data_IF_227711451214
#
_entry.id   IF_227711451214
#
_cell.length_a   1.000
_cell.length_b   1.000
_cell.length_c   1.000
_cell.angle_alpha   90.00
_cell.angle_beta   90.00
_cell.angle_gamma   90.00
#
_symmetry.space_group_name_H-M   'P 1'
#
loop_
_entity.id
_entity.type
_entity.pdbx_description
1 polymer ?
#
# COMPACT_ATOMS: atom_id res chain seq x y z
N UNK A 1 5.53 -26.11 -20.52
CA UNK A 1 5.79 -25.07 -19.97
C UNK A 1 4.76 -23.76 -19.82
N UNK A 2 3.50 -23.92 -19.33
CA UNK A 2 2.86 -23.95 -19.55
C UNK A 2 1.47 -22.64 -19.09
N UNK A 3 0.24 -22.20 -19.09
CA UNK A 3 -0.55 -21.52 -19.38
C UNK A 3 -0.84 -21.39 -17.44
N UNK A 4 -0.10 -22.15 -16.53
CA UNK A 4 -0.45 -21.99 -15.08
C UNK A 4 0.10 -20.98 -14.47
N UNK A 5 1.19 -20.37 -15.33
CA UNK A 5 1.65 -18.82 -14.65
C UNK A 5 0.50 -17.89 -14.75
N UNK A 6 -0.50 -18.18 -16.08
CA UNK A 6 -1.41 -17.06 -16.74
C UNK A 6 -2.53 -17.19 -15.68
N UNK A 7 -2.78 -18.67 -14.89
CA UNK A 7 -3.74 -18.20 -13.76
C UNK A 7 -3.51 -17.32 -12.31
N UNK A 8 -2.03 -17.43 -12.37
CA UNK A 8 -1.61 -16.68 -11.22
C UNK A 8 -1.58 -14.94 -11.85
N UNK A 9 -1.41 -14.90 -12.84
CA UNK A 9 -1.31 -13.39 -13.26
C UNK A 9 -2.77 -12.99 -13.14
N UNK A 10 -3.70 -13.69 -13.89
CA UNK A 10 -4.95 -13.43 -13.86
C UNK A 10 -5.62 -13.39 -12.16
N UNK A 11 -5.65 -14.07 -11.44
CA UNK A 11 -5.69 -13.88 -10.16
C UNK A 11 -5.37 -12.45 -9.44
N UNK A 12 -3.96 -11.95 -9.87
CA UNK A 12 -3.28 -11.10 -9.71
C UNK A 12 -4.38 -9.84 -10.56
N UNK A 13 -5.07 -9.74 -11.33
CA UNK A 13 -5.67 -9.06 -12.35
C UNK A 13 -6.98 -8.69 -11.38
N UNK A 14 -7.39 -9.98 -11.47
CA UNK A 14 -8.76 -10.39 -10.52
C UNK A 14 -9.17 -9.33 -9.36
N UNK A 15 -7.83 -9.74 -8.54
CA UNK A 15 -7.94 -8.41 -6.78
C UNK A 15 -7.78 -7.40 -7.66
N UNK A 16 -6.95 -7.18 -8.20
CA UNK A 16 -7.30 -5.62 -8.68
C UNK A 16 -8.22 -4.93 -8.67
N UNK A 17 -9.11 -6.22 -9.42
CA UNK A 17 -10.06 -5.39 -10.28
C UNK A 17 -11.11 -5.36 -8.87
N UNK A 18 -11.04 -5.64 -7.79
CA UNK A 18 -11.87 -6.03 -7.07
C UNK A 18 -12.66 -7.69 -6.74
N UNK A 19 -12.44 -8.10 -7.79
CA UNK A 19 -13.38 -9.21 -8.32
C UNK A 19 -12.56 -10.54 -7.25
N UNK A 20 -12.77 -10.30 -5.83
CA UNK A 20 -12.32 -11.38 -5.18
C UNK A 20 -12.39 -12.68 -5.40
N UNK A 21 -13.35 -13.33 -5.64
CA UNK A 21 -14.07 -14.67 -5.77
C UNK A 21 -13.21 -15.49 -6.86
N UNK A 22 -13.44 -14.32 -8.32
CA UNK A 22 -12.74 -14.73 -9.10
C UNK A 22 -10.66 -15.22 -8.96
N UNK A 23 -10.22 -14.11 -8.22
CA UNK A 23 -9.07 -14.49 -8.14
C UNK A 23 -9.01 -15.29 -7.18
N UNK A 24 -9.72 -16.03 -6.32
CA UNK A 24 -9.49 -16.87 -5.67
C UNK A 24 -9.73 -18.12 -6.43
N UNK A 25 -10.65 -18.56 -7.26
CA UNK A 25 -10.74 -19.59 -8.34
C UNK A 25 -9.65 -19.72 -9.19
N UNK A 26 -8.20 -18.68 -9.45
CA UNK A 26 -7.53 -18.63 -10.59
C UNK A 26 -6.31 -18.89 -9.25
N UNK A 27 -6.24 -18.77 -8.00
CA UNK A 27 -5.25 -18.96 -7.38
C UNK A 27 -5.22 -20.29 -7.54
N UNK A 28 -6.54 -20.99 -7.03
CA UNK A 28 -6.27 -22.25 -6.64
C UNK A 28 -6.63 -23.38 -7.78
N UNK A 29 -6.70 -22.70 -9.11
CA UNK A 29 -5.80 -23.21 -9.86
C UNK A 29 -4.64 -23.46 -10.08
N UNK A 30 -3.99 -22.47 -9.65
CA UNK A 30 -2.52 -22.05 -10.00
C UNK A 30 -1.82 -23.00 -8.70
N UNK A 31 -2.69 -22.97 -7.61
CA UNK A 31 -1.84 -23.75 -6.26
C UNK A 31 -2.06 -25.29 -6.80
N UNK A 32 -2.98 -25.95 -7.52
CA UNK A 32 -2.94 -27.17 -7.65
C UNK A 32 -2.14 -27.76 -8.68
N UNK A 33 -1.20 -26.82 -8.87
CA UNK A 33 -0.30 -27.23 -9.85
C UNK A 33 1.52 -26.77 -9.17
N UNK A 34 0.99 -26.20 -8.55
CA UNK A 34 2.76 -24.87 -8.37
C UNK A 34 2.05 -25.18 -6.58
N UNK A 35 1.92 -26.43 -5.62
CA UNK A 35 1.41 -26.40 -4.44
C UNK A 35 2.35 -26.02 -3.24
N UNK A 36 3.54 -25.64 -3.70
CA UNK A 36 4.75 -24.98 -2.90
C UNK A 36 5.32 -23.57 -3.72
N UNK A 37 4.61 -22.93 -4.40
CA UNK A 37 4.37 -21.48 -4.02
C UNK A 37 4.08 -20.37 -2.97
N UNK A 38 4.83 -20.31 -1.97
CA UNK A 38 4.00 -19.20 -0.99
C UNK A 38 3.37 -18.15 -1.32
N UNK A 39 3.77 -17.37 -2.56
CA UNK A 39 2.96 -16.20 -3.36
C UNK A 39 1.52 -16.03 -3.60
N UNK A 40 1.36 -17.32 -3.88
CA UNK A 40 0.10 -17.92 -4.12
C UNK A 40 -1.01 -18.08 -3.30
N UNK A 41 -0.27 -19.08 -1.81
CA UNK A 41 -1.09 -18.67 -1.13
C UNK A 41 -1.65 -17.69 -0.20
N UNK A 42 -0.16 -17.04 -0.53
CA UNK A 42 -0.50 -15.13 0.33
C UNK A 42 -1.24 -14.55 -0.50
N UNK A 43 -1.58 -14.64 -1.92
CA UNK A 43 -2.49 -13.70 -2.68
C UNK A 43 -4.09 -14.13 -2.57
N UNK A 44 -4.19 -15.86 -2.39
CA UNK A 44 -5.49 -15.74 -2.07
C UNK A 44 -5.86 -15.90 -0.71
N UNK A 45 -4.84 -15.72 0.27
CA UNK A 45 -5.37 -15.47 2.02
C UNK A 45 -5.94 -13.84 1.89
N UNK A 46 -5.20 -12.83 1.17
CA UNK A 46 -5.27 -11.75 0.93
C UNK A 46 -6.87 -11.53 0.08
N UNK A 47 -7.07 -12.57 -1.03
CA UNK A 47 -8.85 -12.70 -1.22
C UNK A 47 -9.32 -13.00 -0.72
N UNK A 48 -9.31 -13.79 0.51
CA UNK A 48 -10.22 -14.33 1.68
C UNK A 48 -10.36 -13.45 2.67
N UNK A 49 -9.35 -12.42 2.68
CA UNK A 49 -10.10 -11.26 3.59
C UNK A 49 -10.77 -10.62 3.24
N UNK A 50 -10.56 -9.71 2.04
CA UNK A 50 -11.88 -8.55 1.65
C UNK A 50 -13.46 -9.87 1.33
N UNK A 51 -13.23 -10.97 1.07
CA UNK A 51 -14.65 -11.86 1.41
C UNK A 51 -14.86 -11.92 2.74
N UNK A 52 -14.34 -11.56 3.66
CA UNK A 52 -14.17 -11.93 5.27
C UNK A 52 -14.34 -13.05 5.79
N UNK A 53 -13.47 -13.99 4.97
CA UNK A 53 -13.16 -15.31 5.42
C UNK A 53 -11.86 -15.36 5.84
N UNK A 54 -11.97 -14.87 7.25
CA UNK A 54 -10.67 -14.94 7.87
C UNK A 54 -10.35 -16.21 8.56
N UNK A 55 -11.00 -17.13 8.20
CA UNK A 55 -10.29 -18.58 8.87
C UNK A 55 -9.20 -18.80 7.44
N UNK A 56 -10.18 -19.00 6.64
CA UNK A 56 -9.30 -19.65 5.20
C UNK A 56 -8.24 -18.69 4.80
N UNK A 57 -8.24 -17.51 5.04
CA UNK A 57 -7.00 -16.86 4.91
C UNK A 57 -5.97 -17.11 5.93
N UNK A 58 -6.46 -16.98 7.43
CA UNK A 58 -5.51 -17.96 8.25
C UNK A 58 -4.59 -18.98 7.82
N UNK A 59 -5.31 -19.95 7.31
CA UNK A 59 -5.03 -21.14 6.91
C UNK A 59 -4.27 -20.28 5.75
N UNK A 60 -4.01 -20.24 4.60
CA UNK A 60 -3.10 -19.81 3.89
C UNK A 60 -2.11 -19.33 3.97
N UNK A 61 -1.91 -18.05 5.11
CA UNK A 61 -0.90 -17.44 5.37
C UNK A 61 0.07 -18.57 6.47
N UNK A 62 -0.44 -19.46 7.40
CA UNK A 62 0.17 -20.60 7.64
C UNK A 62 0.73 -21.78 6.90
N UNK A 63 -0.03 -21.86 5.66
CA UNK A 63 0.84 -22.21 4.26
C UNK A 63 1.80 -21.86 3.67
N UNK A 64 2.06 -20.80 3.59
CA UNK A 64 2.94 -19.51 3.21
C UNK A 64 3.99 -19.91 3.95
N UNK A 65 4.02 -19.04 5.35
CA UNK A 65 5.17 -19.19 6.54
C UNK A 65 5.90 -20.38 6.39
N UNK A 66 5.09 -21.70 6.58
CA UNK A 66 5.61 -23.12 6.27
C UNK A 66 6.40 -23.22 5.04
N UNK A 67 6.34 -22.79 3.65
CA UNK A 67 6.51 -22.95 2.71
C UNK A 67 7.72 -21.89 2.77
N UNK A 68 7.74 -20.92 2.86
CA UNK A 68 8.94 -20.06 3.56
C UNK A 68 9.26 -19.68 4.49
N UNK A 69 9.66 -20.21 5.28
CA UNK A 69 10.04 -19.79 7.04
C UNK A 69 11.11 -18.09 7.18
N UNK A 70 11.80 -18.04 5.78
CA UNK A 70 12.65 -16.86 6.08
C UNK A 70 11.85 -15.57 5.44
N UNK A 71 10.67 -15.75 4.59
CA UNK A 71 10.31 -14.76 4.50
C UNK A 71 9.29 -14.09 5.73
N UNK A 72 9.73 -12.45 5.99
CA UNK A 72 8.57 -12.11 6.84
C UNK A 72 7.06 -11.84 6.53
N UNK A 73 6.96 -11.74 5.08
CA UNK A 73 5.69 -11.65 4.71
C UNK A 73 4.52 -12.63 5.25
N UNK A 74 4.69 -13.87 5.02
CA UNK A 74 3.45 -15.02 5.99
C UNK A 74 3.28 -14.51 7.25
N UNK A 75 4.10 -13.95 7.97
CA UNK A 75 4.01 -13.81 9.48
C UNK A 75 3.29 -12.09 9.54
N UNK A 76 3.92 -11.43 8.96
CA UNK A 76 3.48 -10.24 9.01
C UNK A 76 1.79 -10.13 8.34
N UNK A 77 0.82 -10.97 7.67
CA UNK A 77 -0.16 -10.72 7.21
C UNK A 77 -0.95 -12.10 7.88
N UNK A 78 -0.38 -12.97 8.10
CA UNK A 78 -0.99 -13.41 9.43
C UNK A 78 -0.94 -12.77 11.17
N UNK A 79 -0.11 -12.04 11.53
CA UNK A 79 0.02 -11.07 12.51
C UNK A 79 -1.59 -9.92 12.32
N UNK A 80 -1.78 -9.57 11.39
CA UNK A 80 -2.51 -8.84 10.61
C UNK A 80 -3.97 -9.21 11.00
N UNK A 81 -4.20 -10.90 10.75
CA UNK A 81 -5.05 -11.33 10.55
C UNK A 81 -5.64 -11.38 12.32
N UNK A 82 -4.79 -12.21 12.94
CA UNK A 82 -4.64 -11.99 14.30
C UNK A 82 -5.20 -11.07 15.10
N UNK A 83 -4.58 -9.98 14.34
CA UNK A 83 -5.46 -8.58 15.28
C UNK A 83 -6.86 -8.12 14.96
N UNK A 84 -6.95 -8.57 13.90
CA UNK A 84 -8.38 -8.60 13.37
C UNK A 84 -9.56 -9.03 14.28
N UNK A 85 -8.79 -10.15 14.80
CA UNK A 85 -9.44 -11.24 15.26
C UNK A 85 -9.40 -10.54 17.37
N UNK A 86 -8.30 -9.52 16.90
CA UNK A 86 -8.06 -9.04 18.94
C UNK A 86 -7.26 -10.44 19.29
N UNK A 87 -6.92 -11.07 18.78
CA UNK A 87 -5.88 -12.19 19.37
C UNK A 87 -4.33 -11.97 19.42
N UNK A 88 -4.06 -10.66 20.48
CA UNK A 88 -2.92 -9.47 19.74
C UNK A 88 -1.77 -10.59 19.99
N UNK A 89 -1.80 -11.35 21.52
CA UNK A 89 -0.63 -12.11 21.64
C UNK A 89 -0.28 -12.68 20.11
N UNK A 90 -0.65 -13.65 19.77
CA UNK A 90 -0.36 -14.59 18.38
C UNK A 90 -0.12 -13.17 17.24
N UNK A 91 -0.75 -12.19 17.63
CA UNK A 91 -0.40 -11.05 16.75
C UNK A 91 1.04 -10.27 16.37
N UNK A 92 1.52 -10.17 18.18
CA UNK A 92 3.07 -9.63 18.14
C UNK A 92 3.96 -10.75 17.95
N UNK A 93 3.95 -11.78 18.84
CA UNK A 93 4.71 -12.87 18.31
C UNK A 93 5.09 -13.27 16.77
N UNK A 94 3.92 -12.70 15.52
CA UNK A 94 4.21 -12.81 14.28
C UNK A 94 5.18 -11.41 14.23
N UNK A 95 4.62 -10.30 14.64
CA UNK A 95 4.76 -9.17 14.40
C UNK A 95 6.81 -9.56 14.85
N UNK A 96 7.19 -10.16 15.97
CA UNK A 96 8.50 -10.20 16.42
C UNK A 96 9.18 -11.54 15.75
N UNK A 97 8.75 -12.36 15.21
CA UNK A 97 9.40 -13.01 14.27
C UNK A 97 9.79 -12.37 12.80
N UNK A 98 8.83 -11.55 12.52
CA UNK A 98 9.30 -10.70 11.14
C UNK A 98 9.77 -10.04 11.07
N UNK A 99 10.28 -9.31 12.46
CA UNK A 99 11.30 -8.26 12.51
C UNK A 99 12.61 -8.95 12.79
N UNK A 100 12.38 -10.22 13.48
CA UNK A 100 13.33 -10.96 13.83
C UNK A 100 14.75 -11.52 12.52
N UNK A 101 13.28 -11.66 11.45
CA UNK A 101 13.96 -12.22 9.60
C UNK A 101 14.37 -10.82 9.00
N UNK A 102 13.30 -9.65 9.29
CA UNK A 102 14.03 -8.50 8.37
C UNK A 102 14.34 -7.02 10.38
N UNK A 103 14.71 -6.96 10.38
CA UNK A 103 14.96 -5.71 11.54
C UNK A 103 15.22 -4.65 10.80
N UNK A 104 15.10 -3.97 9.51
CA UNK A 104 15.06 -3.08 8.63
C UNK A 104 13.51 -2.86 8.54
N UNK A 105 12.24 -3.91 8.45
CA UNK A 105 10.78 -3.76 8.12
C UNK A 105 10.59 -2.70 9.44
N UNK A 106 10.35 -1.96 8.90
CA UNK A 106 9.36 -0.10 9.42
C UNK A 106 7.94 -0.73 9.56
N UNK A 107 7.14 -1.09 8.60
CA UNK A 107 6.19 -1.86 8.77
C UNK A 107 5.48 -2.83 9.62
N UNK A 108 6.46 -4.16 10.00
CA UNK A 108 6.50 -5.11 10.75
C UNK A 108 6.34 -4.10 12.08
N UNK A 109 7.53 -3.30 12.83
CA UNK A 109 7.14 -2.28 13.66
C UNK A 109 6.02 -1.50 14.27
N UNK A 110 5.44 -1.03 12.75
CA UNK A 110 4.21 0.08 13.01
C UNK A 110 2.98 -0.99 13.18
N UNK A 111 2.92 -1.81 12.81
CA UNK A 111 1.74 -3.30 13.16
C UNK A 111 1.97 -3.24 14.48
N UNK A 112 3.22 -3.56 15.26
CA UNK A 112 3.45 -4.34 16.45
C UNK A 112 2.81 -3.84 17.32
N UNK A 113 3.43 -1.49 16.70
CA UNK A 113 3.11 -0.79 17.80
C UNK A 113 1.51 -0.51 17.93
N UNK A 114 0.72 -0.85 17.19
CA UNK A 114 -0.56 -0.73 16.68
C UNK A 114 -1.36 -1.20 17.73
N UNK A 115 -0.82 -3.17 17.87
CA UNK A 115 -0.88 -4.46 18.89
C UNK A 115 -0.95 -3.90 20.04
N UNK A 116 0.25 -3.27 20.47
CA UNK A 116 0.61 -2.76 21.89
C UNK A 116 -0.12 -1.52 22.51
N UNK A 117 -0.63 -0.81 21.09
CA UNK A 117 -1.34 0.10 21.78
C UNK A 117 -3.00 -0.34 22.17
N UNK A 118 -3.30 -0.72 21.39
CA UNK A 118 -4.76 -2.04 21.64
C UNK A 118 -4.73 -2.58 22.79
N UNK A 119 -3.52 -2.99 23.63
CA UNK A 119 -3.49 -3.58 24.52
C UNK A 119 -3.36 -2.56 26.02
N UNK A 120 -2.95 -1.27 25.83
CA UNK A 120 -2.57 -0.43 26.12
C UNK A 120 -1.13 0.02 26.84
N UNK A 121 -0.31 -0.79 26.13
CA UNK A 121 0.96 -0.70 26.17
C UNK A 121 1.50 0.39 25.49
N UNK A 122 1.55 1.26 25.92
CA UNK A 122 1.60 2.37 25.26
C UNK A 122 3.43 2.63 25.52
N UNK A 123 4.26 2.22 26.49
CA UNK A 123 5.51 2.65 26.35
C UNK A 123 6.31 1.67 25.15
N UNK A 124 5.62 0.24 24.90
CA UNK A 124 6.40 -0.84 23.42
C UNK A 124 5.79 0.10 22.46
N UNK A 125 4.45 0.61 22.07
CA UNK A 125 4.40 0.88 21.05
C UNK A 125 5.00 2.49 20.60
N UNK A 126 5.15 3.25 21.83
CA UNK A 126 6.24 4.25 21.29
C UNK A 126 7.61 4.11 21.29
N UNK A 127 8.00 2.76 21.78
CA UNK A 127 9.20 2.25 20.88
C UNK A 127 9.58 1.97 19.48
N UNK A 128 8.34 1.25 19.52
CA UNK A 128 8.27 1.01 18.01
C UNK A 128 7.89 1.45 17.10
N UNK A 129 6.92 2.81 17.09
CA UNK A 129 7.02 4.02 16.26
C UNK A 129 8.13 5.35 16.16
N UNK A 130 8.82 5.09 17.67
CA UNK A 130 10.14 5.83 17.32
C UNK A 130 10.78 5.20 16.23
N UNK A 131 11.16 3.76 16.50
CA UNK A 131 11.98 2.84 15.65
C UNK A 131 11.36 3.18 13.94
N UNK A 132 10.53 3.28 13.87
CA UNK A 132 9.77 3.71 12.44
C UNK A 132 9.99 5.20 12.18
N UNK A 133 10.19 6.05 12.83
CA UNK A 133 10.33 7.36 12.51
C UNK A 133 11.95 8.04 12.63
N UNK A 134 12.60 6.90 13.04
CA UNK A 134 14.32 7.17 12.96
C UNK A 134 14.41 6.53 11.54
N UNK A 135 13.72 5.87 10.14
CA UNK A 135 14.32 5.33 9.62
C UNK A 135 13.45 6.22 8.25
N UNK A 136 12.44 6.53 8.44
CA UNK A 136 11.48 7.17 8.05
C UNK A 136 10.55 8.46 8.84
N UNK A 137 11.45 9.58 8.83
CA UNK A 137 10.94 10.94 9.49
C UNK A 137 9.69 11.51 9.24
N UNK A 138 9.51 11.51 8.01
CA UNK A 138 8.39 11.94 6.89
C UNK A 138 7.38 11.10 7.10
N UNK A 139 7.24 9.55 7.72
CA UNK A 139 6.20 8.73 8.10
C UNK A 139 4.65 9.65 8.70
N UNK A 140 4.01 10.15 8.04
CA UNK A 140 3.35 11.10 8.84
C UNK A 140 1.50 10.16 9.36
N UNK A 141 1.74 8.64 8.87
CA UNK A 141 1.12 7.91 9.83
C UNK A 141 1.28 7.71 11.15
N UNK A 142 2.87 7.33 11.34
CA UNK A 142 3.37 6.62 12.31
C UNK A 142 3.29 8.24 13.10
N UNK A 143 4.04 9.44 12.44
CA UNK A 143 3.70 10.61 13.31
C UNK A 143 2.14 11.00 14.03
N UNK A 144 1.39 10.55 13.30
CA UNK A 144 -0.36 10.94 14.00
C UNK A 144 -0.56 9.84 15.06
N UNK A 145 0.34 8.40 14.63
CA UNK A 145 -0.54 7.40 15.83
C UNK A 145 0.49 7.77 17.18
N UNK A 146 1.42 8.15 17.04
CA UNK A 146 2.66 8.62 18.17
C UNK A 146 2.21 9.78 19.02
N UNK A 147 1.67 10.79 17.95
CA UNK A 147 0.58 11.85 18.82
C UNK A 147 -0.45 11.84 19.40
N UNK A 148 -1.15 11.02 18.74
CA UNK A 148 -2.53 9.98 19.77
C UNK A 148 -2.12 9.60 21.22
N UNK A 149 -0.96 8.90 21.35
CA UNK A 149 -0.55 8.09 22.35
C UNK A 149 0.03 8.74 22.76
N UNK A 150 0.75 9.99 23.23
CA UNK A 150 1.38 10.92 23.33
C UNK A 150 0.32 11.70 24.55
N UNK A 151 -0.63 12.11 23.28
CA UNK A 151 -2.10 12.58 23.94
C UNK A 151 -2.55 11.88 25.36
N UNK A 152 -2.42 10.38 25.13
CA UNK A 152 -3.29 9.70 26.33
C UNK A 152 -2.44 9.68 27.26
N UNK A 153 -1.04 9.57 27.08
CA UNK A 153 -0.20 9.71 28.34
C UNK A 153 0.19 11.03 29.23
N UNK A 154 -0.26 11.97 28.52
CA UNK A 154 -0.44 13.54 28.86
C UNK A 154 0.41 14.37 28.53
N UNK A 155 1.49 13.79 27.41
CA UNK A 155 2.97 14.20 26.56
C UNK A 155 1.86 15.42 25.48
N UNK A 156 1.80 16.45 26.40
CA UNK A 156 0.68 17.22 24.97
C UNK A 156 1.86 18.29 24.01
N UNK A 157 2.76 18.58 24.91
CA UNK A 157 3.42 19.43 23.50
C UNK A 157 4.08 18.44 23.00
N UNK A 158 4.74 17.14 22.90
CA UNK A 158 5.02 15.94 22.22
C UNK A 158 3.91 16.02 20.80
N UNK A 159 2.59 16.08 21.52
CA UNK A 159 1.34 15.12 20.97
C UNK A 159 1.08 16.35 19.56
N UNK A 160 1.25 17.63 20.20
CA UNK A 160 1.23 18.92 19.12
C UNK A 160 2.07 19.01 18.30
N UNK A 161 3.09 19.02 18.82
CA UNK A 161 4.68 18.64 17.59
C UNK A 161 4.61 17.57 16.44
N UNK A 162 3.86 16.44 17.07
CA UNK A 162 3.88 15.60 15.93
C UNK A 162 2.41 16.08 15.31
N UNK A 163 1.76 16.56 15.47
CA UNK A 163 0.58 16.88 14.50
C UNK A 163 0.76 17.91 14.19
N UNK A 164 1.44 18.91 14.31
CA UNK A 164 2.27 19.68 13.37
C UNK A 164 2.81 19.36 11.82
N UNK A 165 3.58 18.31 12.27
CA UNK A 165 4.03 17.31 11.56
C UNK A 165 3.48 16.97 10.46
N UNK A 166 2.24 16.48 10.68
CA UNK A 166 1.67 15.32 9.87
C UNK A 166 0.68 16.58 9.06
N UNK A 167 0.36 17.93 10.10
CA UNK A 167 -0.31 18.99 8.94
C UNK A 167 0.45 19.39 8.16
N UNK A 168 2.10 19.71 8.31
CA UNK A 168 2.82 20.65 7.44
C UNK A 168 3.22 19.39 6.29
N UNK A 169 3.07 18.04 6.39
CA UNK A 169 2.78 16.93 5.48
C UNK A 169 1.79 16.91 4.41
N UNK A 170 0.78 16.83 5.25
CA UNK A 170 -0.39 17.02 3.76
C UNK A 170 -1.42 18.33 5.22
N UNK A 171 -1.20 19.67 4.50
CA UNK A 171 -2.49 20.86 4.86
C UNK A 171 -3.74 20.61 4.73
N UNK A 172 -4.06 19.47 4.16
CA UNK A 172 -5.89 19.25 4.20
C UNK A 172 -6.36 18.12 4.52
N UNK A 173 -5.25 17.88 5.87
CA UNK A 173 -5.44 16.44 6.64
C UNK A 173 -6.63 17.06 7.87
N UNK A 174 -8.07 16.85 7.83
CA UNK A 174 -9.23 17.37 8.28
C UNK A 174 -9.23 16.47 10.37
N UNK A 175 -8.42 15.40 9.95
CA UNK A 175 -8.34 15.01 11.38
C UNK A 175 -7.07 15.44 12.46
N UNK A 176 -6.01 15.31 11.61
CA UNK A 176 -5.50 16.05 12.42
C UNK A 176 -5.41 17.46 12.91
N UNK A 177 -6.06 18.55 12.25
CA UNK A 177 -6.72 19.88 12.75
C UNK A 177 -7.86 19.54 13.73
N UNK A 178 -8.56 18.53 13.29
CA UNK A 178 -9.81 17.99 14.98
C UNK A 178 -8.71 17.58 16.38
N UNK A 179 -7.90 16.81 16.12
CA UNK A 179 -7.11 16.06 17.19
C UNK A 179 -6.42 17.08 17.73
N UNK A 180 -5.55 18.29 16.96
CA UNK A 180 -4.58 19.07 17.57
C UNK A 180 -5.54 20.08 18.61
N UNK A 181 -6.59 20.25 17.88
CA UNK A 181 -7.86 21.22 18.17
C UNK A 181 -8.20 20.86 19.91
N UNK A 182 -8.20 19.55 19.87
CA UNK A 182 -8.96 18.95 20.99
C UNK A 182 -7.81 18.76 21.81
N UNK A 183 -6.79 18.54 21.59
CA UNK A 183 -5.20 18.93 22.36
C UNK A 183 -5.19 20.37 22.81
N UNK A 184 -5.09 21.03 22.19
CA UNK A 184 -5.50 22.92 22.46
C UNK A 184 -6.60 23.09 24.17
N UNK A 185 -7.80 21.99 23.41
CA UNK A 185 -9.01 22.25 24.63
C UNK A 185 -8.82 21.69 25.73
N UNK A 186 -7.68 20.04 25.55
CA UNK A 186 -7.19 19.87 27.09
C UNK A 186 -6.28 20.73 27.95
N UNK A 187 -5.52 21.78 26.87
CA UNK A 187 -4.46 22.56 27.45
C UNK A 187 -4.70 23.82 27.58
N UNK A 188 -6.53 24.09 27.29
CA UNK A 188 -6.97 25.68 27.71
C UNK A 188 -6.75 26.66 27.10
N UNK A 189 -6.31 26.20 25.78
CA UNK A 189 -5.75 27.00 24.73
C UNK A 189 -6.84 27.16 23.47
N UNK A 190 -7.98 27.52 24.19
CA UNK A 190 -9.41 27.90 23.61
C UNK A 190 -9.64 28.41 21.93
N UNK A 191 -8.35 29.41 21.93
CA UNK A 191 -8.80 30.23 20.62
C UNK A 191 -7.85 29.10 19.89
N UNK A 192 -6.65 28.83 20.03
CA UNK A 192 -6.41 27.87 19.06
C UNK A 192 -7.30 26.71 18.60
N UNK A 193 -7.88 25.95 19.59
CA UNK A 193 -8.55 25.44 19.47
C UNK A 193 -9.71 25.83 18.13
N UNK A 194 -10.22 26.76 18.38
CA UNK A 194 -11.19 27.23 17.67
C UNK A 194 -11.27 27.37 16.17
N UNK A 195 -9.65 27.67 16.50
CA UNK A 195 -9.31 28.26 14.84
C UNK A 195 -9.22 26.94 13.77
N UNK A 196 -8.36 25.90 15.10
CA UNK A 196 -8.00 24.29 14.46
C UNK A 196 -9.54 23.88 13.79
N UNK A 197 -10.30 23.81 14.61
CA UNK A 197 -12.05 23.50 14.30
C UNK A 197 -12.62 24.19 13.31
N UNK A 198 -12.03 25.40 13.34
CA UNK A 198 -12.90 26.34 12.05
C UNK A 198 -12.26 25.45 10.36
N UNK A 199 -10.57 25.03 10.83
CA UNK A 199 -10.11 24.71 9.43
C UNK A 199 -10.73 22.88 9.09
N UNK A 200 -10.80 22.46 10.31
CA UNK A 200 -11.43 21.06 10.14
C UNK A 200 -12.77 21.32 9.37
N UNK A 201 -13.86 22.07 9.78
CA UNK A 201 -15.32 22.54 9.16
C UNK A 201 -15.21 22.75 7.81
N UNK A 202 -14.14 23.49 7.37
CA UNK A 202 -13.61 24.50 6.03
C UNK A 202 -13.59 23.18 5.16
N UNK A 203 -12.41 22.26 5.58
CA UNK A 203 -11.91 21.52 5.16
C UNK A 203 -13.19 20.00 5.06
N UNK A 204 -13.93 19.53 5.96
CA UNK A 204 -14.99 19.05 5.83
C UNK A 204 -16.47 19.59 5.99
N UNK A 205 -17.30 20.33 5.75
CA UNK A 205 -18.77 20.90 6.15
C UNK A 205 -19.26 19.71 6.66
N UNK A 206 -19.03 18.77 6.41
CA UNK A 206 -20.32 17.59 6.99
C UNK A 206 -19.49 16.81 8.70
N UNK A 207 -19.10 17.43 9.25
CA UNK A 207 -17.95 16.98 10.53
C UNK A 207 -18.72 17.09 11.84
N UNK A 208 -19.95 16.75 12.06
CA UNK A 208 -20.74 17.14 13.33
C UNK A 208 -20.05 17.08 14.68
N UNK A 209 -18.85 15.88 14.85
CA UNK A 209 -18.18 15.87 15.91
C UNK A 209 -17.45 17.34 15.67
N UNK A 210 -16.88 17.68 14.65
CA UNK A 210 -16.04 19.21 15.04
C UNK A 210 -17.03 20.44 15.28
N UNK A 211 -18.20 20.18 14.54
CA UNK A 211 -18.96 21.69 15.51
C UNK A 211 -19.33 21.37 17.16
N UNK A 212 -20.09 20.25 17.35
CA UNK A 212 -20.00 19.55 18.90
C UNK A 212 -19.29 20.13 19.65
N UNK A 213 -17.75 20.37 19.31
CA UNK A 213 -16.54 20.51 20.18
C UNK A 213 -15.81 21.88 19.95
N UNK A 214 -16.29 22.43 19.12
CA UNK A 214 -16.36 24.13 18.54
C UNK A 214 -17.11 24.72 19.00
N UNK A 215 -18.71 24.31 19.39
CA UNK A 215 -19.68 24.56 20.21
C UNK A 215 -19.29 25.10 21.60
N UNK A 216 -18.80 23.48 22.15
CA UNK A 216 -17.97 23.68 23.61
C UNK A 216 -16.82 24.59 23.65
N UNK A 217 -15.91 24.79 22.56
CA UNK A 217 -14.84 25.49 22.84
C UNK A 217 -15.53 27.47 23.09
N UNK A 218 -16.49 27.72 21.53
CA UNK A 218 -17.22 28.43 21.80
C UNK A 218 -17.74 29.12 23.32
N UNK A 219 -18.46 28.65 24.30
CA UNK A 219 -19.13 27.98 25.06
C UNK A 219 -18.32 28.99 26.22
N UNK A 220 -16.83 27.93 25.93
CA UNK A 220 -15.74 28.37 27.03
C UNK A 220 -15.68 30.16 27.07
N UNK A 221 -15.44 30.49 25.68
CA UNK A 221 -15.33 31.73 25.34
C UNK A 221 -16.18 32.93 25.58
N UNK A 222 -17.58 32.05 25.97
CA UNK A 222 -18.34 33.34 26.56
C UNK A 222 -19.49 33.33 25.09
N UNK A 223 -18.72 32.88 24.01
CA UNK A 223 -19.80 33.15 22.84
C UNK A 223 -20.85 32.29 22.32
N UNK A 224 -21.92 32.36 23.73
CA UNK A 224 -23.12 31.65 23.82
C UNK A 224 -24.27 31.29 22.62
N UNK A 225 -24.44 32.18 21.61
CA UNK A 225 -25.34 32.44 20.67
C UNK A 225 -24.87 31.62 19.96
N UNK A 226 -23.35 31.90 19.10
CA UNK A 226 -22.91 31.14 17.97
C UNK A 226 -22.67 29.42 18.86
N UNK A 227 -22.00 29.48 19.83
CA UNK A 227 -22.42 28.29 20.11
C UNK A 227 -23.52 27.23 19.93
N UNK A 228 -24.59 27.71 20.24
CA UNK A 228 -26.00 26.95 20.47
C UNK A 228 -25.85 27.07 18.60
N UNK A 229 -26.26 28.40 18.06
CA UNK A 229 -25.91 27.37 16.40
C UNK A 229 -25.31 26.13 15.66
N UNK A 230 -23.40 26.38 16.66
CA UNK A 230 -22.59 24.44 15.95
C UNK A 230 -23.47 23.94 16.78
N UNK A 231 -23.91 23.65 17.68
CA UNK A 231 -25.22 22.78 18.66
C UNK A 231 -25.90 22.20 17.29
N UNK A 232 -26.83 23.05 17.33
CA UNK A 232 -27.90 22.78 16.48
C UNK A 232 -27.75 21.92 14.86
N UNK A 233 -26.45 22.91 14.73
CA UNK A 233 -26.01 22.62 13.40
C UNK A 233 -25.54 20.58 13.60
N UNK A 234 -24.54 20.58 14.56
CA UNK A 234 -24.01 18.94 14.67
C UNK A 234 -25.58 18.41 14.60
N UNK A 235 -26.41 18.65 15.32
CA UNK A 235 -27.52 17.66 15.51
C UNK A 235 -28.47 17.41 14.59
N UNK A 236 -28.28 18.18 13.31
CA UNK A 236 -29.14 18.55 12.24
C UNK A 236 -28.44 17.18 10.74
N UNK A 237 -26.85 17.41 11.36
CA UNK A 237 -25.78 16.75 10.67
C UNK A 237 -26.20 15.27 10.86
N UNK A 238 -26.16 14.85 12.25
CA UNK A 238 -26.30 13.42 12.62
C UNK A 238 -27.72 13.13 12.44
N UNK A 239 -28.83 13.81 12.25
CA UNK A 239 -30.35 13.73 12.61
C UNK A 239 -30.08 13.11 10.47
N UNK A 240 -29.73 13.83 9.57
CA UNK A 240 -29.30 13.97 8.00
C UNK A 240 -28.43 12.71 7.59
N UNK A 241 -27.44 12.46 8.71
CA UNK A 241 -26.71 10.85 8.50
C UNK A 241 -27.27 9.68 8.46
N UNK A 242 -28.05 9.60 9.91
CA UNK A 242 -29.00 8.84 10.18
C UNK A 242 -30.15 8.47 9.49
N UNK A 243 -30.90 9.74 8.89
CA UNK A 243 -31.78 9.53 7.76
C UNK A 243 -31.66 8.82 6.30
N UNK A 244 -30.27 9.10 6.13
CA UNK A 244 -29.51 9.15 4.96
C UNK A 244 -29.40 7.17 5.07
N UNK A 245 -28.68 6.65 6.28
CA UNK A 245 -28.18 5.42 6.49
C UNK A 245 -28.97 4.48 7.33
N UNK A 246 -30.26 4.91 7.29
CA UNK A 246 -31.30 4.17 8.19
C UNK A 246 -30.98 2.61 8.82
N UNK A 247 -30.71 1.91 7.87
CA UNK A 247 -30.16 0.55 8.05
C UNK A 247 -28.91 0.38 8.97
N UNK A 248 -28.17 1.41 9.39
CA UNK A 248 -26.65 1.39 9.80
C UNK A 248 -27.48 1.68 11.65
N UNK A 249 -27.50 1.05 12.14
CA UNK A 249 -27.97 1.01 13.77
C UNK A 249 -26.70 1.82 14.44
N UNK A 250 -25.58 2.67 14.42
CA UNK A 250 -24.02 2.65 14.09
C UNK A 250 -24.56 4.36 15.34
N UNK A 251 -23.69 4.25 16.32
CA UNK A 251 -23.30 5.23 17.04
C UNK A 251 -23.05 6.23 16.49
N UNK A 252 -23.39 7.49 16.98
CA UNK A 252 -22.53 8.88 16.82
C UNK A 252 -20.94 8.86 16.22
N UNK A 253 -20.45 7.42 16.65
CA UNK A 253 -19.00 7.55 16.30
C UNK A 253 -19.13 7.16 14.64
N UNK A 254 -20.27 6.72 14.09
CA UNK A 254 -20.38 6.12 12.70
C UNK A 254 -20.44 7.51 11.42
N UNK A 255 -20.20 8.57 12.06
CA UNK A 255 -19.93 9.88 10.74
C UNK A 255 -18.66 9.98 10.74
N UNK A 256 -17.51 9.64 11.77
CA UNK A 256 -16.09 9.04 11.45
C UNK A 256 -15.85 7.66 10.51
N UNK A 257 -16.83 6.35 10.38
CA UNK A 257 -16.55 5.63 9.39
C UNK A 257 -15.95 6.28 8.15
N UNK A 258 -17.04 7.06 7.09
CA UNK A 258 -15.68 8.15 6.29
C UNK A 258 -14.56 8.58 6.79
N UNK A 259 -14.30 8.67 7.49
CA UNK A 259 -13.40 9.46 7.85
C UNK A 259 -11.42 8.57 7.97
N UNK A 260 -12.36 7.11 8.57
CA UNK A 260 -11.11 6.02 8.47
C UNK A 260 -10.93 6.05 7.09
N UNK A 261 -11.84 6.01 6.22
CA UNK A 261 -11.50 5.92 4.82
C UNK A 261 -11.02 7.18 4.30
N UNK A 262 -10.98 8.39 5.00
CA UNK A 262 -10.13 10.04 4.95
C UNK A 262 -8.80 9.67 5.34
N UNK A 263 -8.71 9.06 6.28
CA UNK A 263 -7.04 8.50 6.87
C UNK A 263 -6.63 7.77 5.89
N UNK A 264 -7.05 6.70 5.08
CA UNK A 264 -6.79 5.64 4.24
C UNK A 264 -6.84 6.75 3.08
N UNK A 265 -7.61 7.70 2.41
CA UNK A 265 -7.30 8.57 1.06
C UNK A 265 -6.24 9.59 1.10
N UNK A 266 -6.18 10.67 2.42
CA UNK A 266 -5.00 11.40 2.81
C UNK A 266 -3.96 10.86 3.13
N UNK A 267 -3.75 9.95 3.14
CA UNK A 267 -2.27 9.11 3.14
C UNK A 267 -2.21 8.34 1.86
N UNK A 268 -1.62 9.33 0.62
CA UNK A 268 -0.91 8.62 -0.38
C UNK A 268 -0.20 6.99 -0.09
N UNK A 269 0.43 7.15 1.28
CA UNK A 269 0.79 5.74 1.70
C UNK A 269 -0.35 4.85 1.56
N UNK A 270 -1.34 4.76 2.36
CA UNK A 270 -2.66 3.71 2.31
C UNK A 270 -3.23 3.08 0.65
N UNK A 271 -3.27 4.22 -0.38
CA UNK A 271 -3.10 3.77 -1.75
C UNK A 271 -1.93 3.15 -2.27
N UNK A 272 -0.56 3.54 -2.12
CA UNK A 272 0.86 3.16 -1.89
C UNK A 272 1.07 2.00 -1.75
N UNK A 273 0.99 1.92 0.14
CA UNK A 273 0.78 0.33 0.68
C UNK A 273 -0.42 -0.32 0.77
N UNK A 274 -1.61 -0.13 0.65
CA UNK A 274 -2.56 -0.94 0.30
C UNK A 274 -2.42 -1.79 -1.11
N UNK A 275 -2.26 -1.28 -1.87
CA UNK A 275 -1.90 -2.30 -3.53
C UNK A 275 -0.62 -2.57 -3.25
N UNK A 276 0.72 -2.09 -2.66
CA UNK A 276 1.81 -2.72 -2.28
C UNK A 276 1.60 -3.86 -1.32
N UNK A 277 1.01 -3.78 -0.16
CA UNK A 277 1.03 -5.03 0.92
C UNK A 277 0.08 -6.09 0.88
N UNK A 278 -0.58 -5.87 -0.42
CA UNK A 278 -1.95 -7.02 -0.19
C UNK A 278 -1.67 -7.93 -1.09
N UNK A 279 -0.46 -7.69 -2.04
CA UNK A 279 -0.44 -8.29 -3.49
C UNK A 279 1.29 -8.94 -3.51
N UNK A 280 2.19 -10.20 -2.99
CA UNK A 280 3.60 -10.57 -3.20
C UNK A 280 3.73 -10.27 -5.27
N UNK A 281 5.03 -9.97 -5.15
CA UNK A 281 5.51 -9.88 -6.54
C UNK A 281 4.24 -8.35 -7.12
N UNK A 282 4.64 -7.72 -6.70
CA UNK A 282 4.25 -6.22 -7.11
C UNK A 282 4.46 -6.10 -8.35
N UNK A 283 5.75 -5.68 -8.98
CA UNK A 283 6.19 -6.02 -9.99
C UNK A 283 5.37 -6.67 -11.27
N UNK A 284 4.62 -7.21 -10.57
CA UNK A 284 3.65 -6.85 -11.97
C UNK A 284 2.66 -6.18 -12.67
N UNK A 285 3.59 -5.18 -13.17
CA UNK A 285 2.98 -4.09 -13.53
C UNK A 285 2.60 -4.23 -15.11
N UNK A 286 1.34 -5.12 -14.80
CA UNK A 286 0.08 -5.21 -15.57
C UNK A 286 -0.27 -3.54 -15.97
N UNK A 287 0.67 -2.81 -16.93
CA UNK A 287 0.17 -2.15 -17.80
C UNK A 287 0.23 -2.77 -19.11
N UNK A 288 -1.10 -3.11 -19.57
CA UNK A 288 -1.20 -3.96 -20.84
C UNK A 288 -0.23 -2.76 -21.77
N UNK A 289 1.03 -2.82 -21.86
CA UNK A 289 2.21 -2.52 -22.76
C UNK A 289 2.12 -3.93 -24.22
N UNK A 290 2.07 -3.39 -25.13
CA UNK A 290 1.98 -4.65 -26.27
C UNK A 290 3.15 -5.33 -25.34
N UNK A 291 3.72 -6.21 -25.21
CA UNK A 291 4.88 -7.15 -25.40
C UNK A 291 5.15 -7.24 -26.20
N UNK A 292 6.30 -6.92 -26.86
CA UNK A 292 7.07 -6.95 -28.12
C UNK A 292 7.96 -7.34 -27.27
N UNK A 293 8.49 -8.97 -28.12
CA UNK A 293 9.46 -9.97 -28.02
C UNK A 293 10.76 -9.37 -28.96
N UNK A 294 11.85 -9.16 -28.36
CA UNK A 294 13.26 -8.61 -28.97
C UNK A 294 13.90 -10.07 -28.83
N UNK A 295 14.37 -10.21 -30.34
CA UNK A 295 15.00 -11.63 -30.27
C UNK A 295 16.49 -10.82 -31.33
N UNK A 296 17.70 -10.84 -30.09
CA UNK A 296 18.69 -10.90 -30.92
C UNK A 296 19.58 -11.76 -31.55
N UNK A 297 20.17 -11.90 -32.59
CA UNK A 297 21.34 -12.91 -33.34
C UNK A 297 22.24 -12.32 -34.14
N UNK A 298 23.27 -12.89 -34.18
CA UNK A 298 24.20 -12.43 -34.83
C UNK A 298 24.01 -12.19 -36.14
N UNK A 299 24.43 -11.31 -37.18
CA UNK A 299 23.99 -11.19 -38.71
C UNK A 299 24.92 -12.15 -39.57
N UNK A 300 24.04 -13.42 -40.07
CA UNK A 300 25.06 -14.19 -40.82
C UNK A 300 24.72 -13.74 -42.18
N UNK A 301 25.22 -13.63 -43.57
CA UNK A 301 25.27 -13.23 -44.43
C UNK A 301 24.51 -14.58 -45.06
N UNK A 302 23.43 -14.07 -45.72
CA UNK A 302 22.58 -14.16 -46.78
C UNK A 302 21.30 -15.37 -45.65
N UNK A 303 20.74 -14.21 -44.46
CA UNK A 303 19.57 -14.50 -43.86
C UNK A 303 18.32 -13.51 -44.58
N UNK A 304 17.70 -13.71 -45.32
CA UNK A 304 16.48 -13.19 -45.75
C UNK A 304 15.41 -13.37 -44.54
N UNK A 305 15.27 -12.38 -43.54
CA UNK A 305 14.97 -12.76 -42.20
C UNK A 305 13.40 -12.17 -42.33
N UNK A 306 11.76 -12.64 -42.75
CA UNK A 306 10.96 -11.96 -43.44
C UNK A 306 10.04 -11.47 -41.60
N UNK A 307 10.24 -10.24 -41.57
CA UNK A 307 9.43 -9.83 -40.69
C UNK A 307 8.23 -10.00 -40.70
N UNK A 308 7.58 -10.60 -39.76
CA UNK A 308 5.94 -11.01 -39.67
C UNK A 308 5.22 -9.52 -39.67
N UNK A 309 5.53 -8.96 -38.56
CA UNK A 309 4.70 -7.90 -38.74
C UNK A 309 5.96 -7.12 -38.28
N UNK A 310 5.48 -5.62 -38.64
CA UNK A 310 6.13 -4.24 -38.78
C UNK A 310 5.61 -3.77 -37.58
N UNK A 311 6.66 -3.58 -37.02
CA UNK A 311 6.75 -2.08 -36.04
C UNK A 311 7.30 -0.90 -36.81
N UNK A 312 6.25 -0.14 -36.68
CA UNK A 312 6.73 1.21 -37.89
C UNK A 312 7.12 2.21 -36.24
N UNK A 313 8.56 2.43 -36.25
CA UNK A 313 9.17 3.23 -35.60
C UNK A 313 10.49 3.55 -36.22
N UNK A 314 10.78 4.58 -36.67
CA UNK A 314 11.79 5.26 -37.80
C UNK A 314 13.50 4.79 -36.87
N UNK A 315 13.61 5.08 -35.39
CA UNK A 315 14.37 5.18 -34.78
C UNK A 315 14.91 3.33 -34.87
N UNK A 316 13.89 2.80 -34.34
CA UNK A 316 14.38 1.28 -34.37
C UNK A 316 14.76 0.51 -36.43
N UNK A 317 14.18 1.22 -36.86
CA UNK A 317 14.30 0.72 -38.26
C UNK A 317 15.84 1.51 -38.43
N UNK A 318 15.94 2.55 -38.15
CA UNK A 318 17.62 3.12 -38.69
C UNK A 318 18.46 1.77 -37.57
N UNK A 319 18.43 1.71 -36.79
CA UNK A 319 19.04 0.49 -35.66
C UNK A 319 19.33 -0.44 -36.42
N UNK A 320 17.87 -1.32 -36.81
CA UNK A 320 17.69 -2.66 -37.65
C UNK A 320 18.81 -2.35 -38.63
N UNK A 321 18.49 -1.27 -39.52
CA UNK A 321 19.49 -1.62 -40.88
C UNK A 321 21.25 -1.32 -40.62
N UNK A 322 21.51 -0.59 -39.80
CA UNK A 322 22.65 -0.04 -39.31
C UNK A 322 24.09 -1.31 -38.22
N UNK A 323 23.07 -2.34 -37.98
CA UNK A 323 23.56 -2.68 -36.99
C UNK A 323 23.89 -3.85 -37.46
N UNK A 324 25.02 -4.35 -36.80
CA UNK A 324 25.71 -6.15 -37.47
C UNK A 324 24.49 -7.21 -36.55
N UNK A 325 23.69 -6.66 -35.96
CA UNK A 325 22.80 -7.69 -35.10
C UNK A 325 21.70 -7.55 -35.92
N UNK A 326 21.09 -9.13 -36.32
CA UNK A 326 19.90 -8.50 -36.45
C UNK A 326 18.59 -8.88 -35.34
N UNK A 327 18.27 -7.72 -35.24
CA UNK A 327 16.60 -7.73 -33.81
C UNK A 327 15.61 -7.90 -34.82
N UNK A 328 14.88 -8.91 -34.60
CA UNK A 328 13.52 -9.39 -34.61
C UNK A 328 12.45 -8.48 -32.95
N UNK A 329 11.16 -7.82 -33.84
CA UNK A 329 10.46 -7.32 -32.92
C UNK A 329 8.88 -8.34 -33.23
N UNK A 330 9.03 -9.10 -32.42
CA UNK A 330 6.65 -9.26 -32.34
C UNK A 330 6.60 -9.58 -31.66
N UNK A 331 5.09 -8.81 -32.03
CA UNK A 331 4.29 -8.77 -30.98
C UNK A 331 3.24 -9.97 -30.57
N UNK A 332 4.13 -10.57 -29.21
CA UNK A 332 3.44 -11.68 -28.58
C UNK A 332 2.30 -11.28 -27.90
N UNK A 333 1.49 -12.39 -28.12
CA UNK A 333 0.20 -12.44 -26.58
C UNK A 333 0.85 -13.80 -25.81
N UNK A 334 1.47 -14.33 -26.22
CA UNK A 334 2.31 -15.00 -25.42
C UNK A 334 3.20 -14.10 -24.21
N UNK A 335 3.25 -14.60 -22.89
CA UNK A 335 4.35 -14.19 -22.05
C UNK A 335 6.04 -14.31 -22.42
N UNK A 336 6.86 -13.23 -22.07
CA UNK A 336 8.03 -13.32 -22.56
C UNK A 336 8.83 -14.71 -21.73
N UNK A 337 9.26 -15.77 -22.47
CA UNK A 337 10.20 -16.61 -22.24
C UNK A 337 11.18 -16.37 -21.08
N UNK A 338 11.60 -17.14 -19.88
CA UNK A 338 12.41 -16.57 -19.01
C UNK A 338 13.73 -16.63 -19.87
N UNK A 339 14.12 -17.99 -20.49
CA UNK A 339 15.15 -16.91 -21.95
C UNK A 339 15.31 -15.99 -22.38
N UNK A 340 14.08 -15.20 -22.61
CA UNK A 340 14.36 -13.92 -23.18
C UNK A 340 14.56 -12.73 -21.73
N UNK A 341 13.88 -13.11 -21.13
CA UNK A 341 13.86 -12.90 -19.74
C UNK A 341 15.77 -12.22 -19.42
N UNK A 342 16.21 -13.58 -18.91
CA UNK A 342 17.74 -13.89 -19.50
C UNK A 342 18.50 -12.90 -20.23
N UNK A 343 18.33 -12.84 -21.47
CA UNK A 343 18.90 -11.89 -22.53
C UNK A 343 18.78 -10.61 -22.32
N UNK A 344 17.41 -10.24 -21.81
CA UNK A 344 17.43 -9.00 -21.31
C UNK A 344 18.05 -8.19 -19.99
N UNK A 345 18.27 -9.22 -19.06
CA UNK A 345 19.03 -9.77 -17.64
C UNK A 345 20.68 -9.41 -18.16
N UNK A 346 20.95 -9.90 -19.64
CA UNK A 346 22.57 -10.66 -19.40
C UNK A 346 23.19 -8.70 -20.67
N UNK A 347 22.16 -8.19 -21.34
CA UNK A 347 22.26 -7.08 -21.49
C UNK A 347 22.26 -5.85 -20.99
N UNK A 348 22.03 -6.45 -19.59
CA UNK A 348 21.96 -5.41 -18.44
C UNK A 348 22.74 -5.62 -17.42
N UNK A 349 23.12 -6.90 -17.29
CA UNK A 349 24.42 -6.99 -16.19
C UNK A 349 25.33 -7.04 -16.51
N UNK A 350 25.62 -7.38 -18.28
CA UNK A 350 26.94 -6.74 -18.86
C UNK A 350 26.91 -8.22 -19.66
N UNK A 351 28.05 -9.32 -20.10
CA UNK A 351 28.65 -9.51 -21.38
C UNK A 351 28.43 -10.91 -21.82
N UNK A 352 27.56 -11.83 -20.91
CA UNK A 352 27.22 -13.28 -21.27
C UNK A 352 26.85 -13.52 -22.15
N UNK A 353 25.63 -12.58 -21.80
CA UNK A 353 24.30 -13.07 -23.14
C UNK A 353 25.17 -12.50 -24.51
N UNK A 354 25.50 -11.04 -24.91
CA UNK A 354 27.02 -10.57 -26.05
C UNK A 354 28.05 -11.66 -25.80
N UNK A 355 28.56 -12.37 -25.10
CA UNK A 355 29.20 -13.58 -26.11
C UNK A 355 28.76 -15.06 -26.73
N UNK A 356 27.31 -14.71 -27.00
CA UNK A 356 26.99 -15.71 -28.35
C UNK A 356 26.74 -14.88 -29.61
N UNK A 357 27.18 -13.74 -29.74
CA UNK A 357 27.44 -12.59 -30.68
C UNK A 357 29.18 -12.40 -30.23
N UNK A 358 30.17 -11.69 -31.52
CA UNK A 358 31.45 -11.45 -30.97
C UNK A 358 31.07 -10.10 -30.43
N UNK A 359 31.07 -9.90 -29.09
CA UNK A 359 31.12 -8.65 -28.46
C UNK A 359 31.93 -7.45 -29.20
N UNK A 360 33.27 -7.91 -30.08
CA UNK A 360 33.36 -6.97 -30.36
C UNK A 360 33.07 -6.22 -31.79
N UNK A 361 32.14 -6.88 -32.30
CA UNK A 361 31.29 -6.40 -33.29
C UNK A 361 30.46 -5.15 -32.91
N UNK A 362 29.48 -4.94 -31.66
CA UNK A 362 29.22 -3.74 -31.04
C UNK A 362 29.51 -2.79 -30.98
N UNK A 363 29.23 -1.87 -31.00
CA UNK A 363 29.27 -0.42 -31.28
C UNK A 363 29.00 0.21 -29.48
N UNK A 364 29.50 1.31 -29.21
CA UNK A 364 28.91 1.81 -27.99
C UNK A 364 27.27 2.43 -27.93
N UNK A 365 26.90 2.71 -29.34
CA UNK A 365 25.62 3.03 -29.21
C UNK A 365 24.92 1.90 -29.37
N UNK A 366 24.81 0.49 -29.93
CA UNK A 366 24.52 -0.52 -29.98
C UNK A 366 24.49 -1.19 -28.27
N UNK A 367 25.39 -1.09 -27.58
CA UNK A 367 25.63 -1.13 -26.30
C UNK A 367 24.59 -0.44 -25.27
N UNK A 368 24.73 0.89 -25.45
CA UNK A 368 23.71 2.08 -24.54
C UNK A 368 22.54 1.78 -25.08
N UNK A 369 21.84 1.20 -26.62
CA UNK A 369 20.80 0.99 -27.16
C UNK A 369 20.16 -0.33 -26.39
N UNK A 370 20.84 -1.43 -26.28
CA UNK A 370 20.02 -2.32 -25.31
C UNK A 370 20.29 -2.50 -23.97
N UNK A 371 21.03 -1.54 -23.15
CA UNK A 371 20.87 -0.74 -21.47
C UNK A 371 19.83 0.23 -21.10
N UNK A 372 19.48 0.57 -22.36
CA UNK A 372 17.83 1.47 -22.70
C UNK A 372 16.62 1.18 -22.76
#
# INVERSE_FOLDING_TARGET
PGLDGLYFSRGVTYFLAQQFDKAVADFDRYIRKEPKDPSAYLNRGASYLFLNDTTKALEDYNRASRLDRFDPEGYIRRGRVYALRKDYNDAIADMDKAIGLDTTNTFAYFNRALMYYDQNNYNAAMSDLNRVLRDEPGNALTLYNRSLINAQVGNMEDALADMDHVININPENVLAYYNRASYFVRMGRWMDALDDYDKAIELYPDFAKAYLNRSYVKNMLGRTKSSKQDYDTAQKKVHEYRAKNAADEGSFADTTKKYSSLIALDADFAKKDFDNELLQNRDINIRLKSLYKFSLAARRDNQNIALRHRYENPLIDKFISDSPIVMTVSNSDSLVKPEFAHGIDASLYGDSYLAAGDPKSLTDADRAFIKG
#
